data_IF_502800138349
#
_entry.id   IF_502800138349
#
_cell.length_a   1.000
_cell.length_b   1.000
_cell.length_c   1.000
_cell.angle_alpha   90.00
_cell.angle_beta   90.00
_cell.angle_gamma   90.00
#
_symmetry.space_group_name_H-M   'P 1'
#
loop_
_entity.id
_entity.type
_entity.pdbx_description
1 polymer ?
#
# COMPACT_ATOMS: atom_id res chain seq x y z
N UNK A 1 -26.07 -9.58 -30.64
CA UNK A 1 -25.38 -10.36 -29.06
C UNK A 1 -24.74 -9.10 -28.57
N UNK A 2 -25.70 -8.96 -27.15
CA UNK A 2 -25.43 -8.17 -26.65
C UNK A 2 -24.05 -8.51 -25.45
N UNK A 3 -23.02 -7.36 -25.79
CA UNK A 3 -22.03 -7.56 -25.07
C UNK A 3 -22.49 -6.95 -23.39
N UNK A 4 -22.74 -7.85 -22.81
CA UNK A 4 -23.06 -7.59 -20.97
C UNK A 4 -21.65 -7.65 -20.37
N UNK A 5 -20.99 -6.18 -21.21
CA UNK A 5 -20.18 -5.76 -19.67
C UNK A 5 -20.33 -5.88 -18.52
N UNK A 6 -19.51 -7.10 -17.82
CA UNK A 6 -19.63 -7.49 -15.98
C UNK A 6 -19.05 -6.03 -15.39
N UNK A 7 -19.88 -5.23 -14.66
CA UNK A 7 -19.04 -3.96 -14.15
C UNK A 7 -18.16 -5.10 -13.62
N UNK A 8 -17.14 -4.21 -13.17
CA UNK A 8 -15.78 -5.05 -12.64
C UNK A 8 -15.91 -4.23 -11.16
N UNK A 9 -16.09 -5.11 -10.17
CA UNK A 9 -16.33 -4.82 -8.60
C UNK A 9 -15.54 -3.56 -8.19
N UNK A 10 -15.75 -2.98 -7.32
CA UNK A 10 -15.05 -1.88 -6.78
C UNK A 10 -14.29 -2.28 -6.24
N UNK A 11 -12.86 -2.45 -6.18
CA UNK A 11 -12.22 -2.52 -5.20
C UNK A 11 -11.44 -1.48 -4.45
N UNK A 12 -12.45 -0.44 -4.46
CA UNK A 12 -11.82 0.62 -3.66
C UNK A 12 -12.50 0.33 -1.74
N UNK A 13 -13.34 -0.46 -1.67
CA UNK A 13 -13.54 -1.10 -0.20
C UNK A 13 -12.35 -1.70 0.07
N UNK A 14 -11.85 -2.48 -0.60
CA UNK A 14 -10.78 -3.22 -0.05
C UNK A 14 -9.58 -2.63 0.52
N UNK A 15 -9.40 -1.52 -0.39
CA UNK A 15 -7.90 -0.91 -0.34
C UNK A 15 -8.53 0.06 0.95
N UNK A 16 -9.91 0.48 1.57
CA UNK A 16 -9.98 1.03 2.86
C UNK A 16 -9.66 0.04 3.98
N UNK A 17 -10.21 -1.07 3.80
CA UNK A 17 -9.78 -2.22 4.42
C UNK A 17 -8.45 -2.45 5.07
N UNK A 18 -7.89 -2.43 3.84
CA UNK A 18 -5.92 -2.65 4.03
C UNK A 18 -5.64 -0.90 4.93
N UNK A 19 -5.95 0.34 4.53
CA UNK A 19 -5.70 1.02 5.52
C UNK A 19 -6.02 1.47 6.67
N UNK A 20 -7.01 0.45 7.06
CA UNK A 20 -7.61 0.48 8.45
C UNK A 20 -7.29 -0.79 9.02
N UNK A 21 -6.93 -1.39 8.79
CA UNK A 21 -5.83 -2.71 9.27
C UNK A 21 -4.56 -2.18 9.50
N UNK A 22 -3.68 -1.98 8.26
CA UNK A 22 -2.49 -0.32 8.85
C UNK A 22 -2.68 -0.10 9.39
N UNK A 23 -3.16 1.00 10.06
CA UNK A 23 -3.66 1.53 11.12
C UNK A 23 -3.72 1.07 12.19
N UNK A 24 -4.40 0.53 12.27
CA UNK A 24 -4.09 -0.46 13.51
C UNK A 24 -3.19 -1.58 13.78
N UNK A 25 -2.24 -2.19 12.90
CA UNK A 25 -1.22 -2.50 13.37
C UNK A 25 -0.22 -1.40 13.76
N UNK A 26 -0.08 -0.38 13.42
CA UNK A 26 0.51 0.61 13.56
C UNK A 26 0.40 0.90 15.27
N UNK A 27 -0.99 1.29 15.28
CA UNK A 27 -1.47 1.63 17.30
C UNK A 27 -0.50 0.30 17.96
N UNK A 28 -1.10 -0.97 17.20
CA UNK A 28 -1.30 -1.84 18.42
C UNK A 28 0.53 -1.88 18.36
N UNK A 29 1.90 -2.16 17.51
CA UNK A 29 2.87 -2.22 17.69
C UNK A 29 4.17 -1.07 18.46
N UNK A 30 3.40 0.61 17.84
CA UNK A 30 3.63 1.74 19.04
C UNK A 30 3.66 0.94 20.08
N UNK A 31 2.14 0.75 20.89
CA UNK A 31 1.69 0.32 22.15
C UNK A 31 3.06 -0.27 22.64
N UNK A 32 2.87 -1.89 21.92
CA UNK A 32 3.73 -2.73 22.44
C UNK A 32 5.52 -2.59 22.92
N UNK A 33 5.37 -1.49 21.71
CA UNK A 33 6.66 -0.62 21.81
C UNK A 33 7.31 -0.20 23.32
N UNK A 34 6.18 0.86 23.29
CA UNK A 34 6.22 1.42 24.69
C UNK A 34 6.41 0.55 26.09
N UNK A 35 4.99 -0.13 25.92
CA UNK A 35 4.88 -1.08 27.05
C UNK A 35 6.39 -1.86 27.27
N UNK A 36 7.30 -2.30 26.05
CA UNK A 36 8.21 -3.65 26.47
C UNK A 36 9.90 -2.39 26.05
N UNK A 37 9.78 -1.83 25.63
CA UNK A 37 11.08 -0.61 25.18
C UNK A 37 11.90 -1.35 24.08
N UNK A 38 11.19 -2.66 23.28
CA UNK A 38 11.73 -2.84 22.52
C UNK A 38 12.22 -2.10 21.20
N UNK A 39 13.10 -2.21 20.63
CA UNK A 39 13.81 -2.01 19.59
C UNK A 39 13.10 -2.41 18.49
N UNK A 40 13.43 -3.63 18.39
CA UNK A 40 12.77 -4.76 17.30
C UNK A 40 11.11 -4.11 17.32
N UNK A 41 10.74 -4.20 18.06
CA UNK A 41 9.03 -3.49 18.26
C UNK A 41 8.72 -2.08 17.38
N UNK A 42 10.10 -1.28 17.64
CA UNK A 42 9.78 0.26 17.14
C UNK A 42 10.34 -0.04 15.95
N UNK A 43 11.16 -0.76 15.29
CA UNK A 43 11.38 -1.22 13.87
C UNK A 43 10.59 -1.28 13.16
N UNK A 44 9.59 -2.56 13.77
CA UNK A 44 8.32 -3.31 12.97
C UNK A 44 7.29 -2.39 12.79
N UNK A 45 6.84 -1.48 13.83
CA UNK A 45 6.36 -0.50 14.12
C UNK A 45 6.63 0.66 13.07
N UNK A 46 7.55 1.10 12.48
CA UNK A 46 8.29 1.95 11.43
C UNK A 46 7.78 1.29 9.94
N UNK A 47 8.50 0.06 9.83
CA UNK A 47 8.29 -0.79 8.38
C UNK A 47 6.40 -0.40 8.39
N UNK A 48 5.58 -0.50 9.07
CA UNK A 48 4.42 -0.45 8.95
C UNK A 48 3.77 0.78 8.85
N UNK A 49 4.03 2.17 8.43
CA UNK A 49 4.23 3.04 7.84
C UNK A 49 4.84 3.23 6.24
N UNK A 50 5.23 2.62 6.26
CA UNK A 50 5.58 2.27 4.76
C UNK A 50 4.36 1.34 3.89
N UNK A 51 3.89 0.29 4.86
CA UNK A 51 2.77 -0.10 4.44
C UNK A 51 1.30 0.41 4.07
N UNK A 52 0.87 1.36 5.36
CA UNK A 52 0.19 2.17 5.35
C UNK A 52 0.44 2.91 3.45
N UNK A 53 1.58 3.88 3.39
CA UNK A 53 2.16 4.59 2.76
C UNK A 53 1.54 3.91 1.17
N UNK A 54 2.10 2.43 1.00
CA UNK A 54 1.46 1.70 -0.31
C UNK A 54 -0.05 1.67 -0.09
N UNK A 55 -0.84 1.46 0.80
CA UNK A 55 -1.92 1.01 1.08
C UNK A 55 -2.86 2.77 0.32
N UNK A 56 -2.17 3.74 0.94
CA UNK A 56 -2.61 5.04 0.18
C UNK A 56 -2.45 5.18 -1.24
N UNK A 57 -1.38 5.31 -1.37
CA UNK A 57 -0.81 4.86 -3.00
C UNK A 57 -1.65 4.05 -3.41
N UNK A 58 -1.97 2.89 -3.55
CA UNK A 58 -2.87 2.17 -4.09
C UNK A 58 -4.34 2.54 -4.30
N UNK A 59 -5.05 3.31 -3.34
CA UNK A 59 -6.43 3.68 -3.20
C UNK A 59 -6.16 5.15 -4.70
N UNK A 60 -5.36 5.83 -4.28
CA UNK A 60 -4.92 6.78 -5.14
C UNK A 60 -5.02 6.57 -6.59
N UNK A 61 -3.89 5.23 -6.85
CA UNK A 61 -4.00 4.92 -8.21
C UNK A 61 -5.13 4.07 -8.71
N UNK A 62 -6.13 3.68 -7.66
CA UNK A 62 -7.38 3.33 -8.08
C UNK A 62 -8.31 4.41 -8.52
N UNK A 63 -8.43 5.10 -7.26
CA UNK A 63 -9.09 6.29 -8.14
C UNK A 63 -8.82 7.75 -9.35
N UNK A 64 -7.41 7.26 -9.68
CA UNK A 64 -6.93 7.52 -11.15
C UNK A 64 -7.81 6.33 -11.64
N UNK A 65 -7.04 5.08 -11.85
CA UNK A 65 -7.75 4.19 -12.89
C UNK A 65 -9.36 3.93 -13.64
N UNK A 66 -10.11 4.52 -11.99
CA UNK A 66 -11.49 4.71 -12.42
C UNK A 66 -11.93 5.70 -13.17
N UNK A 67 -11.27 6.16 -13.32
CA UNK A 67 -11.61 7.64 -14.22
C UNK A 67 -12.21 7.04 -15.90
N UNK A 68 -12.96 7.94 -16.21
CA UNK A 68 -13.06 7.26 -17.47
C UNK A 68 -11.83 7.82 -18.60
N UNK A 69 -11.86 7.72 -19.73
CA UNK A 69 -11.28 7.78 -21.18
C UNK A 69 -11.49 9.24 -21.09
N UNK A 70 -9.82 10.06 -21.22
CA UNK A 70 -10.42 11.42 -21.98
C UNK A 70 -9.42 11.84 -22.96
N UNK A 71 -9.06 13.09 -23.76
CA UNK A 71 -8.60 13.17 -24.81
C UNK A 71 -7.08 12.99 -24.90
N UNK A 72 -6.28 12.98 -23.68
CA UNK A 72 -5.01 12.14 -23.29
C UNK A 72 -4.90 10.58 -23.78
N UNK A 73 -6.06 10.41 -22.98
CA UNK A 73 -5.82 8.69 -23.13
C UNK A 73 -6.82 8.25 -23.45
N UNK A 74 -7.04 7.99 -25.04
CA UNK A 74 -8.28 7.43 -25.42
C UNK A 74 -8.44 6.00 -25.46
N UNK A 75 -7.49 4.97 -24.55
CA UNK A 75 -7.54 4.08 -23.45
C UNK A 75 -7.59 3.88 -22.04
N UNK A 76 -8.08 4.94 -21.50
CA UNK A 76 -8.24 5.22 -20.21
C UNK A 76 -7.17 5.07 -19.52
N UNK A 77 -7.59 5.31 -18.13
CA UNK A 77 -6.53 5.42 -16.97
C UNK A 77 -6.23 3.86 -16.78
N UNK A 78 -6.79 2.97 -16.80
CA UNK A 78 -6.17 1.26 -16.01
C UNK A 78 -4.74 0.83 -15.91
N UNK A 79 -3.97 1.67 -16.57
CA UNK A 79 -2.51 1.44 -16.46
C UNK A 79 -2.08 1.76 -15.09
N UNK A 80 -2.81 2.75 -14.22
CA UNK A 80 -2.20 3.37 -13.28
C UNK A 80 -1.82 3.15 -11.87
N UNK A 81 -2.88 1.20 -11.80
CA UNK A 81 -2.63 0.55 -10.96
C UNK A 81 -1.83 -0.29 -11.32
N UNK A 82 -0.35 -0.38 -12.30
CA UNK A 82 0.68 -1.11 -12.21
C UNK A 82 1.73 -0.42 -11.65
N UNK A 83 1.69 1.06 -11.87
CA UNK A 83 2.27 1.84 -11.06
C UNK A 83 2.29 2.26 -9.73
N UNK A 84 1.79 1.82 -8.86
CA UNK A 84 1.06 1.90 -7.60
C UNK A 84 1.90 0.13 -7.08
N UNK A 85 1.69 -0.89 -7.97
CA UNK A 85 2.76 -1.84 -7.48
C UNK A 85 4.06 -1.71 -7.69
N UNK A 86 4.58 -1.31 -8.61
CA UNK A 86 6.18 -1.07 -8.81
C UNK A 86 6.38 0.23 -7.72
N UNK A 87 5.66 0.82 -7.37
CA UNK A 87 6.25 1.70 -6.19
C UNK A 87 6.68 1.06 -5.10
N UNK A 88 5.41 0.31 -4.87
CA UNK A 88 5.60 0.22 -3.32
C UNK A 88 5.79 -1.74 -3.19
N UNK A 89 6.58 -2.28 -4.39
CA UNK A 89 7.44 -2.87 -4.59
C UNK A 89 8.82 -2.99 -4.17
N UNK A 90 9.24 -1.16 -4.51
CA UNK A 90 10.35 -0.78 -4.66
C UNK A 90 10.68 -0.42 -2.94
N UNK A 91 9.59 -0.14 -2.38
CA UNK A 91 9.46 0.30 -0.63
C UNK A 91 9.68 -0.59 -0.17
N UNK A 92 9.09 -2.35 -0.27
CA UNK A 92 9.61 -3.19 0.13
C UNK A 92 10.74 -3.57 0.16
N UNK A 93 11.21 -3.90 -0.89
CA UNK A 93 12.83 -3.55 -1.11
C UNK A 93 13.92 -2.91 -0.43
N UNK A 94 13.41 -1.94 -0.35
CA UNK A 94 14.10 -0.66 0.78
C UNK A 94 13.96 -1.11 1.62
N UNK A 95 12.89 -1.06 2.58
CA UNK A 95 12.56 -1.90 3.73
C UNK A 95 13.57 -3.51 4.06
N UNK A 96 13.48 -4.18 3.39
CA UNK A 96 13.92 -5.81 3.37
C UNK A 96 15.47 -5.47 3.26
N UNK A 97 15.87 -4.58 2.62
CA UNK A 97 17.49 -4.18 2.16
C UNK A 97 17.89 -2.85 3.74
N UNK A 98 17.50 -2.12 4.10
CA UNK A 98 17.56 -1.40 5.17
C UNK A 98 17.37 -2.21 6.47
N UNK A 99 16.67 -3.44 6.93
CA UNK A 99 16.07 -4.38 8.19
C UNK A 99 17.52 -5.37 8.16
N UNK A 100 17.94 -5.56 6.78
CA UNK A 100 19.28 -6.63 7.20
C UNK A 100 20.66 -5.78 7.16
N UNK A 101 20.58 -5.04 6.69
CA UNK A 101 21.96 -3.95 6.85
C UNK A 101 22.24 -3.65 8.94
N UNK A 102 20.89 -3.55 9.05
CA UNK A 102 20.79 -2.91 10.54
C UNK A 102 20.84 -4.40 11.62
N UNK A 103 20.31 -5.40 11.04
CA UNK A 103 20.55 -6.70 11.35
C UNK A 103 22.11 -7.24 11.48
N UNK A 104 22.67 -6.94 10.66
CA UNK A 104 23.99 -7.34 10.36
C UNK A 104 25.40 -6.51 11.21
N UNK A 105 24.74 -4.89 10.97
CA UNK A 105 25.48 -4.04 12.30
C UNK A 105 25.38 -4.43 13.71
N UNK A 106 24.21 -4.85 14.28
CA UNK A 106 24.20 -5.30 16.09
C UNK A 106 25.29 -6.66 16.08
#
# INVERSE_FOLDING_TARGET
>A
MAHTTTAAPSLTRYAWLSIAAAVLTIVLKTSAFLLTGSVGLLSDALESLVNLAGALMALSMLTIAARPADEVHAYGHGKAEYFSSGVEGALILIAAVSIGYAAVQR
#
